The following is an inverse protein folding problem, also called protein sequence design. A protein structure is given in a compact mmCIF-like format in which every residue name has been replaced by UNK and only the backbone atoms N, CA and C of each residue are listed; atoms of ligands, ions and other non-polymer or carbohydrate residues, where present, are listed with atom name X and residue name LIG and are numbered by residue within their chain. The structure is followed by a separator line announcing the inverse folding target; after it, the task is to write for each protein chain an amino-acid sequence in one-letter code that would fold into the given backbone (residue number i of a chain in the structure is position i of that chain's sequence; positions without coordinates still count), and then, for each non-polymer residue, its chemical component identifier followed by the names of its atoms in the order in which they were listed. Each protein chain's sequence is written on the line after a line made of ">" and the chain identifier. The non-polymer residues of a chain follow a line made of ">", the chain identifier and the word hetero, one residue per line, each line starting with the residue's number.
data_IF_312230204960
#
_entry.id   IF_312230204960
#
_cell.length_a   1.000
_cell.length_b   1.000
_cell.length_c   1.000
_cell.angle_alpha   90.00
_cell.angle_beta   90.00
_cell.angle_gamma   90.00
#
_symmetry.space_group_name_H-M   'P 1'
#
loop_
_entity.id
_entity.type
_entity.pdbx_description
1 polymer ?
#
# COMPACT_ATOMS: atom_id res chain seq x y z
N UNK A 1 2.97 7.50 -1.36
CA UNK A 1 2.42 8.89 -1.74
C UNK A 1 3.48 9.93 -1.53
N UNK A 2 4.40 9.71 -0.89
CA UNK A 2 5.39 11.19 -0.99
C UNK A 2 5.96 11.47 -2.39
N UNK A 3 6.22 11.31 -2.89
CA UNK A 3 6.49 11.49 -4.37
C UNK A 3 5.27 12.36 -5.59
N UNK A 4 4.04 11.38 -4.94
CA UNK A 4 2.62 12.12 -5.82
C UNK A 4 2.49 13.14 -5.01
N UNK A 5 2.43 13.36 -3.71
CA UNK A 5 1.77 14.67 -2.75
C UNK A 5 2.78 15.87 -2.81
N UNK A 6 4.00 16.03 -3.61
CA UNK A 6 4.71 16.90 -3.42
C UNK A 6 5.42 17.61 -4.66
N UNK A 7 5.17 16.34 -5.88
CA UNK A 7 5.43 16.93 -7.00
C UNK A 7 7.06 17.88 -7.59
N UNK A 8 6.98 18.85 -7.67
CA UNK A 8 7.80 19.53 -8.07
C UNK A 8 8.66 20.10 -7.50
N UNK A 9 8.24 20.24 -6.03
CA UNK A 9 8.67 20.35 -4.58
C UNK A 9 9.49 19.55 -4.27
N UNK A 10 10.07 18.52 -4.46
CA UNK A 10 10.69 17.28 -4.32
C UNK A 10 12.05 17.41 -4.75
N UNK A 11 11.85 17.94 -5.48
CA UNK A 11 13.74 18.74 -5.98
C UNK A 11 14.31 19.55 -5.09
N UNK A 12 13.38 20.40 -4.34
CA UNK A 12 13.89 21.34 -3.71
C UNK A 12 14.87 21.13 -1.91
N UNK A 13 15.90 21.23 -1.69
CA UNK A 13 16.24 20.98 -0.34
C UNK A 13 15.70 22.36 0.33
N UNK A 14 15.72 24.00 0.21
CA UNK A 14 15.27 24.63 0.67
C UNK A 14 13.74 25.12 -0.20
N UNK A 15 13.23 25.47 -0.06
CA UNK A 15 11.59 26.20 -0.60
C UNK A 15 10.47 27.29 0.35
N UNK A 16 10.50 28.51 0.11
CA UNK A 16 10.20 29.50 1.29
C UNK A 16 8.52 30.50 0.20
N UNK A 17 7.84 30.93 0.96
CA UNK A 17 6.73 31.27 0.02
C UNK A 17 7.10 33.03 -0.14
N UNK A 18 7.82 33.75 0.88
CA UNK A 18 8.45 34.90 0.68
C UNK A 18 9.92 34.94 0.85
N UNK A 19 11.15 34.72 1.43
CA UNK A 19 12.26 34.77 1.36
C UNK A 19 12.90 33.71 1.75
N UNK A 20 14.03 33.47 0.88
CA UNK A 20 15.51 32.34 1.78
C UNK A 20 16.22 33.24 2.35
N UNK A 21 17.10 33.17 3.12
CA UNK A 21 17.94 33.73 3.58
C UNK A 21 19.03 32.39 4.48
N UNK A 22 20.04 32.71 3.68
CA UNK A 22 21.65 31.77 4.57
C UNK A 22 22.61 32.86 5.15
N UNK A 23 22.83 32.78 6.53
CA UNK A 23 23.96 33.21 6.95
C UNK A 23 24.74 32.16 7.07
N UNK A 24 26.60 32.31 6.94
CA UNK A 24 27.57 31.65 6.64
C UNK A 24 27.19 30.39 5.88
N UNK A 25 28.53 29.21 5.71
CA UNK A 25 28.45 28.37 4.36
C UNK A 25 27.69 27.03 4.66
N UNK A 26 26.06 27.69 4.61
CA UNK A 26 25.52 26.63 4.17
C UNK A 26 25.43 25.17 3.22
N UNK A 27 25.39 24.72 2.83
CA UNK A 27 24.92 23.51 1.66
C UNK A 27 23.86 22.90 1.52
N UNK A 28 23.54 23.17 0.43
CA UNK A 28 22.16 22.97 -0.46
C UNK A 28 22.38 21.81 -1.03
N UNK A 29 22.09 20.49 -0.89
CA UNK A 29 21.85 19.72 -2.30
C UNK A 29 20.84 19.60 -2.71
N UNK A 30 20.12 20.33 -3.50
CA UNK A 30 18.74 20.48 -4.17
C UNK A 30 18.71 21.95 -4.50
N UNK A 31 17.83 22.09 -5.06
CA UNK A 31 17.15 23.47 -5.75
C UNK A 31 17.32 24.43 -4.68
N UNK A 32 17.27 25.65 -4.26
CA UNK A 32 16.66 26.70 -3.61
C UNK A 32 15.85 27.81 -3.99
N UNK A 33 14.45 27.51 -3.38
CA UNK A 33 13.27 28.02 -4.28
C UNK A 33 12.14 29.13 -3.37
N UNK A 34 12.11 30.21 -4.09
CA UNK A 34 10.96 31.52 -3.55
C UNK A 34 9.73 31.38 -4.51
N UNK A 35 8.56 31.30 -4.09
CA UNK A 35 7.59 31.95 -4.41
C UNK A 35 6.30 31.91 -4.03
N UNK A 36 5.36 33.35 -3.95
CA UNK A 36 5.67 34.18 -4.63
C UNK A 36 6.59 35.30 -4.61
N UNK A 37 7.56 35.16 -3.50
CA UNK A 37 8.21 36.17 -3.14
C UNK A 37 9.53 35.92 -4.09
N UNK A 38 10.46 36.73 -4.24
CA UNK A 38 11.58 36.87 -5.13
C UNK A 38 12.91 37.03 -4.39
N UNK A 39 13.24 37.31 -3.16
CA UNK A 39 14.14 37.01 -2.23
C UNK A 39 15.26 35.98 -1.73
N UNK A 40 16.22 35.56 -2.72
CA UNK A 40 16.98 34.39 -1.72
C UNK A 40 18.44 35.01 -1.88
N UNK A 41 18.84 35.22 -0.18
CA UNK A 41 19.63 36.01 0.02
C UNK A 41 20.98 35.43 0.88
N UNK A 42 22.05 35.34 0.70
CA UNK A 42 23.33 34.31 1.29
C UNK A 42 23.85 33.31 0.18
N UNK A 43 23.95 33.40 -0.86
CA UNK A 43 24.30 32.73 -1.75
C UNK A 43 24.95 33.16 -2.42
N UNK A 44 26.65 33.30 -2.79
CA UNK A 44 27.31 33.04 -1.95
C UNK A 44 27.14 34.03 -0.52
N UNK A 45 27.93 33.13 0.69
CA UNK A 45 28.68 32.19 0.76
C UNK A 45 28.15 30.46 0.84
N UNK A 46 26.72 30.42 0.95
CA UNK A 46 25.85 29.71 0.79
C UNK A 46 25.98 29.05 -0.84
N UNK A 47 26.10 28.09 -0.75
CA UNK A 47 26.15 27.27 -2.06
C UNK A 47 24.86 26.06 -2.51
N UNK A 48 24.53 26.08 -2.93
CA UNK A 48 23.29 25.28 -4.17
C UNK A 48 23.76 24.09 -5.20
N UNK A 49 23.58 22.61 -4.87
CA UNK A 49 24.42 22.02 -6.11
C UNK A 49 22.63 21.78 -7.34
N UNK A 50 21.49 22.42 -7.13
CA UNK A 50 20.73 22.50 -7.43
C UNK A 50 20.35 23.83 -8.19
N UNK A 51 19.61 24.24 -8.64
CA UNK A 51 19.65 25.83 -9.33
C UNK A 51 18.29 26.65 -7.95
N UNK A 52 19.17 28.45 -7.84
CA UNK A 52 18.83 29.15 -7.42
C UNK A 52 17.26 29.33 -8.10
N UNK A 53 16.41 29.23 -7.34
CA UNK A 53 15.53 29.60 -8.16
C UNK A 53 13.78 30.89 -7.83
N UNK A 54 14.49 31.79 -8.04
CA UNK A 54 13.57 33.18 -7.63
C UNK A 54 12.08 33.44 -8.90
N UNK A 55 11.35 33.82 -8.27
CA UNK A 55 9.89 33.53 -9.33
C UNK A 55 9.70 33.17 -10.24
N UNK A 56 9.92 31.99 -10.68
CA UNK A 56 10.04 31.38 -11.69
C UNK A 56 9.33 30.38 -11.83
N UNK A 57 8.71 30.03 -12.99
CA UNK A 57 7.53 28.68 -13.17
C UNK A 57 7.61 27.49 -12.15
N UNK A 58 9.07 27.12 -11.85
CA UNK A 58 9.37 25.78 -11.90
C UNK A 58 9.23 26.29 -10.15
N UNK A 59 9.77 27.15 -9.25
CA UNK A 59 9.33 27.71 -7.74
C UNK A 59 7.89 27.77 -7.76
N UNK A 60 7.02 28.35 -8.79
CA UNK A 60 5.47 28.61 -8.66
C UNK A 60 4.74 27.00 -8.70
N UNK A 61 5.27 26.31 -9.39
CA UNK A 61 4.62 25.02 -9.12
C UNK A 61 5.22 24.03 -7.84
N UNK A 62 6.56 24.39 -7.62
CA UNK A 62 6.96 23.47 -6.42
C UNK A 62 6.17 24.00 -5.01
N UNK A 63 5.61 25.61 -5.34
CA UNK A 63 5.33 25.90 -3.91
C UNK A 63 3.49 25.36 -4.31
N UNK A 64 2.65 25.00 -5.10
CA UNK A 64 1.74 24.90 -5.78
C UNK A 64 1.50 23.68 -5.08
N UNK A 65 2.59 22.67 -5.23
CA UNK A 65 2.91 21.27 -4.97
C UNK A 65 3.06 21.42 -4.01
N UNK A 66 4.14 22.12 -2.60
CA UNK A 66 3.97 22.23 -1.01
C UNK A 66 3.18 21.98 -0.45
N UNK A 67 2.22 23.60 -0.82
CA UNK A 67 0.88 23.26 -0.13
C UNK A 67 -0.13 22.63 -0.44
N UNK A 68 -0.26 21.45 -1.48
CA UNK A 68 -1.15 20.32 -1.83
C UNK A 68 -0.27 19.06 -0.79
N UNK A 69 0.57 18.82 -0.63
CA UNK A 69 1.31 18.35 0.03
C UNK A 69 0.82 18.54 1.57
N UNK A 70 1.02 19.70 1.71
CA UNK A 70 1.06 20.05 3.57
C UNK A 70 -0.92 19.63 3.53
N UNK A 71 -1.39 19.92 2.90
CA UNK A 71 -3.07 19.71 3.09
C UNK A 71 -3.16 18.32 2.83
N UNK A 72 -2.79 17.71 2.23
CA UNK A 72 -3.08 15.92 1.58
C UNK A 72 -2.42 14.99 3.62
N UNK A 73 -1.56 15.81 3.75
CA UNK A 73 -0.36 15.29 5.29
C UNK A 73 -1.32 16.48 6.61
N UNK A 74 -2.08 16.59 6.38
CA UNK A 74 -2.56 17.16 7.57
C UNK A 74 -4.05 16.21 7.73
N UNK A 75 -4.77 16.08 6.64
CA UNK A 75 -5.91 15.04 6.75
C UNK A 75 -5.56 13.66 6.59
N UNK A 76 -4.09 13.46 6.78
CA UNK A 76 -4.29 11.70 7.16
C UNK A 76 -4.84 11.42 8.35
N UNK A 77 -5.35 10.85 8.86
CA UNK A 77 -6.31 9.93 9.58
C UNK A 77 -4.87 9.67 10.83
N UNK A 78 -4.96 10.58 11.91
CA UNK A 78 -4.00 9.86 13.25
C UNK A 78 -3.81 8.42 13.56
N UNK A 79 -3.21 7.62 13.96
CA UNK A 79 -2.78 6.16 14.16
C UNK A 79 -2.61 6.28 15.64
N UNK A 80 -1.60 7.60 16.37
CA UNK A 80 -1.53 7.97 17.72
C UNK A 80 -1.26 9.39 18.17
N UNK A 81 -1.72 9.77 18.92
CA UNK A 81 -1.89 11.00 19.61
C UNK A 81 -1.54 11.15 20.87
N UNK A 82 0.48 12.14 20.97
CA UNK A 82 1.71 12.01 21.38
C UNK A 82 1.40 13.43 22.40
N UNK A 83 0.02 14.28 21.94
CA UNK A 83 -0.13 15.55 22.48
C UNK A 83 0.93 15.95 24.19
N UNK A 84 1.57 17.39 24.04
CA UNK A 84 2.38 16.66 25.35
C UNK A 84 3.50 16.18 26.18
N UNK A 85 3.58 15.28 24.71
CA UNK A 85 4.75 14.44 24.74
C UNK A 85 5.90 15.32 24.16
N UNK A 86 7.59 14.64 24.59
CA UNK A 86 8.97 14.90 24.43
C UNK A 86 9.07 13.70 23.53
N UNK A 87 9.71 14.24 22.26
CA UNK A 87 10.02 12.82 21.39
C UNK A 87 11.63 12.28 21.93
N UNK A 88 12.14 12.94 22.62
CA UNK A 88 13.41 12.22 23.69
C UNK A 88 12.92 11.20 23.59
N UNK A 89 14.02 10.20 23.43
CA UNK A 89 14.05 9.12 24.05
C UNK A 89 13.24 7.63 23.78
N UNK A 90 11.93 8.44 22.50
CA UNK A 90 11.08 7.34 22.41
C UNK A 90 11.49 6.94 20.98
N UNK A 91 11.14 5.24 20.79
CA UNK A 91 11.49 4.68 19.77
C UNK A 91 9.39 4.67 18.77
N UNK A 92 9.60 5.01 17.83
CA UNK A 92 8.47 4.80 17.06
C UNK A 92 8.19 4.51 16.03
N UNK A 93 7.28 3.52 16.03
CA UNK A 93 7.23 2.86 14.62
C UNK A 93 6.46 3.51 13.76
N UNK A 94 5.97 2.95 12.25
CA UNK A 94 5.31 3.22 10.98
C UNK A 94 4.20 4.01 11.73
N UNK A 95 3.56 4.95 11.38
CA UNK A 95 2.08 5.99 11.94
C UNK A 95 2.41 7.53 11.83
N UNK A 96 1.16 8.03 11.70
CA UNK A 96 0.74 8.96 11.54
C UNK A 96 0.13 9.71 13.67
N UNK A 97 1.62 10.50 13.93
CA UNK A 97 1.70 11.04 15.14
C UNK A 97 1.11 12.15 15.23
N UNK A 98 -0.05 12.67 16.12
CA UNK A 98 -0.67 13.40 16.10
C UNK A 98 -0.42 14.39 17.18
N UNK A 99 -0.32 15.86 17.65
CA UNK A 99 0.29 16.69 18.56
C UNK A 99 -0.87 17.98 18.69
N UNK A 100 -1.83 18.25 19.67
CA UNK A 100 -2.68 19.59 18.98
C UNK A 100 -1.98 20.78 19.12
N UNK A 101 -0.85 21.00 19.65
CA UNK A 101 -0.43 22.13 20.00
C UNK A 101 1.26 22.08 19.79
N UNK A 102 1.96 22.21 20.48
CA UNK A 102 3.68 22.12 19.71
C UNK A 102 4.16 20.95 20.42
N UNK A 103 4.87 20.76 18.61
CA UNK A 103 5.80 19.73 19.30
C UNK A 103 7.43 20.19 19.91
N UNK A 104 7.86 19.45 20.28
CA UNK A 104 9.06 19.15 20.93
C UNK A 104 10.12 17.98 21.21
N UNK A 105 11.15 18.35 20.54
CA UNK A 105 12.40 17.13 20.52
C UNK A 105 13.59 17.81 21.54
N UNK A 106 13.31 17.41 22.46
CA UNK A 106 14.65 18.01 23.21
C UNK A 106 16.17 17.65 22.88
N UNK A 107 17.03 18.16 23.55
CA UNK A 107 18.43 17.07 23.13
C UNK A 107 18.12 15.58 23.77
N UNK A 108 18.76 15.02 22.62
CA UNK A 108 19.03 13.82 22.93
C UNK A 108 18.38 12.87 21.41
N UNK A 109 17.88 12.11 21.36
CA UNK A 109 17.81 10.84 20.21
C UNK A 109 16.53 10.85 20.11
N UNK A 110 15.37 10.93 18.87
CA UNK A 110 14.22 10.39 18.56
C UNK A 110 14.40 8.71 17.46
N UNK A 111 14.55 7.57 17.99
CA UNK A 111 14.69 6.62 17.11
C UNK A 111 13.12 5.97 16.19
N UNK A 112 13.45 5.80 15.00
CA UNK A 112 12.18 5.94 13.71
C UNK A 112 12.37 4.20 13.52
N UNK A 113 11.71 3.46 13.90
CA UNK A 113 12.28 2.04 13.75
C UNK A 113 10.72 1.55 12.98
N UNK A 114 11.68 1.19 11.37
CA UNK A 114 10.48 0.81 10.47
C UNK A 114 10.46 -0.91 10.29
N UNK A 115 10.73 -1.46 11.53
CA UNK A 115 10.70 -3.10 11.13
C UNK A 115 10.52 -3.65 10.24
N UNK A 116 11.78 -3.52 9.34
CA UNK A 116 12.58 -4.22 8.32
C UNK A 116 11.51 -3.56 6.89
N UNK A 117 10.43 -2.47 6.92
CA UNK A 117 9.69 -1.95 5.77
C UNK A 117 10.37 -0.84 5.05
N UNK A 118 10.86 -0.98 4.26
CA UNK A 118 11.70 0.24 3.58
C UNK A 118 10.80 0.77 2.70
N UNK A 119 9.07 1.19 3.31
CA UNK A 119 8.64 1.28 2.21
C UNK A 119 7.40 2.32 4.01
N UNK A 120 7.83 2.14 5.10
CA UNK A 120 7.23 2.64 6.40
C UNK A 120 7.51 3.90 6.06
N UNK A 121 5.99 4.48 6.44
CA UNK A 121 5.96 6.13 6.74
C UNK A 121 5.50 6.54 8.13
N UNK A 122 6.71 7.63 8.67
CA UNK A 122 6.46 8.56 9.53
C UNK A 122 6.19 9.69 9.48
N UNK A 123 4.62 10.09 9.84
CA UNK A 123 4.12 11.27 9.57
C UNK A 123 3.77 12.43 10.91
N UNK A 124 4.29 13.04 11.41
CA UNK A 124 4.06 14.34 12.63
C UNK A 124 3.34 15.04 12.41
N UNK A 125 2.40 15.03 12.74
CA UNK A 125 1.43 16.35 12.97
C UNK A 125 1.69 17.43 14.00
N UNK A 126 2.05 18.27 13.97
CA UNK A 126 1.81 19.99 14.79
C UNK A 126 1.00 20.16 14.56
N UNK A 127 0.07 20.81 15.65
CA UNK A 127 -1.02 21.85 15.77
C UNK A 127 -0.32 23.43 15.72
N UNK A 128 0.82 23.34 16.35
CA UNK A 128 1.61 24.63 16.29
C UNK A 128 2.85 24.74 15.77
N UNK A 129 4.12 25.26 16.85
CA UNK A 129 5.23 24.58 16.41
C UNK A 129 5.96 23.40 15.95
N UNK A 130 7.21 23.39 15.90
CA UNK A 130 8.05 22.01 15.96
C UNK A 130 9.40 22.88 16.44
N UNK A 131 9.79 22.26 17.87
CA UNK A 131 10.99 23.06 18.25
C UNK A 131 11.99 21.58 18.42
N UNK A 132 13.31 21.77 18.04
CA UNK A 132 14.61 20.65 18.55
C UNK A 132 15.41 21.58 19.19
N UNK A 133 15.69 20.59 20.08
CA UNK A 133 16.33 21.39 21.31
C UNK A 133 18.20 21.58 20.82
N UNK A 134 19.39 21.84 21.14
CA UNK A 134 20.55 21.86 20.73
C UNK A 134 21.31 20.32 20.69
N UNK A 135 21.70 20.03 19.32
CA UNK A 135 22.28 18.42 19.51
C UNK A 135 21.29 17.70 19.90
N UNK A 136 20.26 17.87 19.34
CA UNK A 136 19.09 16.78 19.01
C UNK A 136 19.20 15.65 17.62
N UNK A 137 18.53 14.60 17.61
CA UNK A 137 19.39 13.16 16.96
C UNK A 137 17.97 12.90 16.60
N UNK A 138 17.78 12.65 15.54
CA UNK A 138 16.59 11.35 14.66
C UNK A 138 17.52 10.29 13.72
N UNK A 139 17.13 9.48 14.70
CA UNK A 139 17.64 7.83 14.85
C UNK A 139 17.08 6.81 13.39
N UNK A 140 17.44 6.69 12.05
CA UNK A 140 16.43 5.66 11.13
C UNK A 140 17.36 3.98 11.28
N UNK A 141 16.34 3.47 12.03
CA UNK A 141 16.67 1.70 11.65
C UNK A 141 15.64 0.76 11.39
N UNK A 142 16.40 -0.24 11.04
CA UNK A 142 15.20 -1.61 10.76
C UNK A 142 14.86 -1.09 9.50
N UNK A 143 15.53 -0.57 8.44
CA UNK A 143 14.87 0.07 6.62
C UNK A 143 14.17 1.34 6.79
N UNK A 144 14.40 2.14 7.80
CA UNK A 144 13.61 3.33 8.04
C UNK A 144 13.98 4.34 6.47
N UNK A 145 13.36 5.44 6.24
CA UNK A 145 13.90 6.34 5.33
C UNK A 145 13.49 7.80 5.20
N UNK A 146 14.72 9.05 5.26
CA UNK A 146 14.34 9.75 5.19
C UNK A 146 13.34 10.34 4.68
N UNK A 147 13.24 10.28 3.42
CA UNK A 147 12.33 10.57 2.01
C UNK A 147 10.95 9.83 2.72
N UNK A 148 10.60 9.32 3.55
CA UNK A 148 9.24 8.69 3.83
C UNK A 148 8.81 9.47 5.41
N UNK A 149 9.79 10.68 6.42
CA UNK A 149 9.62 11.01 7.12
C UNK A 149 8.76 12.46 7.10
N UNK A 150 7.96 13.08 7.47
CA UNK A 150 7.55 14.25 7.58
C UNK A 150 7.20 14.65 8.81
N UNK A 151 7.25 16.12 8.68
CA UNK A 151 7.19 17.13 9.87
C UNK A 151 6.16 17.90 9.41
N UNK A 152 5.24 18.24 9.51
CA UNK A 152 3.96 18.79 9.42
C UNK A 152 3.56 19.74 10.04
N UNK A 153 3.99 21.11 10.28
CA UNK A 153 4.14 22.29 11.20
C UNK A 153 3.31 22.85 10.55
N UNK A 154 2.37 23.05 12.10
CA UNK A 154 0.72 23.92 11.86
C UNK A 154 1.48 25.69 11.93
N UNK A 155 2.01 26.01 12.51
CA UNK A 155 2.97 27.24 12.51
C UNK A 155 4.54 27.13 11.75
N UNK A 156 5.15 27.15 12.88
CA UNK A 156 6.78 27.53 12.48
C UNK A 156 7.47 26.33 13.36
N UNK A 157 8.73 26.16 12.94
CA UNK A 157 9.77 25.37 12.44
C UNK A 157 11.38 26.09 13.33
N UNK A 158 11.69 25.35 14.19
CA UNK A 158 13.12 25.84 14.92
C UNK A 158 13.52 25.10 15.00
N UNK A 159 14.63 24.92 14.42
CA UNK A 159 15.81 23.81 14.60
C UNK A 159 16.84 24.28 15.33
N UNK A 160 17.30 23.55 16.62
CA UNK A 160 18.20 23.74 17.48
C UNK A 160 19.46 23.55 17.17
N UNK A 161 21.04 24.15 17.41
CA UNK A 161 22.29 24.32 16.65
C UNK A 161 22.68 22.70 16.90
N UNK A 162 23.54 22.77 15.98
CA UNK A 162 23.82 20.97 15.48
C UNK A 162 22.47 19.57 15.84
N UNK A 163 21.31 20.19 15.30
CA UNK A 163 21.08 18.83 15.11
C UNK A 163 20.82 18.28 13.81
N UNK A 164 20.72 17.14 13.87
CA UNK A 164 20.55 16.03 13.01
C UNK A 164 19.29 15.57 12.62
N UNK A 165 18.73 15.32 11.63
CA UNK A 165 17.25 15.55 11.48
C UNK A 165 17.41 14.79 9.78
N UNK A 166 16.44 13.57 9.90
CA UNK A 166 15.75 12.96 9.10
C UNK A 166 14.56 12.92 8.73
N UNK A 167 14.00 13.61 7.47
CA UNK A 167 13.05 13.75 6.81
C UNK A 167 12.48 15.23 6.34
N UNK A 168 11.45 15.20 5.67
CA UNK A 168 11.02 16.52 5.25
C UNK A 168 10.26 17.35 6.41
N UNK A 169 11.01 18.45 6.37
CA UNK A 169 9.92 19.98 7.72
C UNK A 169 8.98 20.63 6.81
N UNK A 170 7.62 20.81 6.78
CA UNK A 170 6.69 21.17 5.91
C UNK A 170 5.91 22.14 6.75
N UNK A 171 6.76 23.48 7.19
CA UNK A 171 5.72 24.72 7.64
C UNK A 171 4.73 25.60 7.41
N UNK A 172 3.73 25.51 7.82
CA UNK A 172 2.54 26.39 7.37
C UNK A 172 3.18 27.56 7.44
N UNK A 173 3.75 28.28 8.04
CA UNK A 173 4.39 29.79 8.20
C UNK A 173 5.80 29.65 8.12
N UNK A 174 6.96 29.46 8.94
CA UNK A 174 8.57 29.85 9.25
C UNK A 174 9.66 28.59 9.45
N UNK A 175 10.69 27.96 8.80
CA UNK A 175 11.14 27.63 9.14
C UNK A 175 12.46 28.10 9.43
N UNK A 176 12.91 28.16 11.16
CA UNK A 176 14.47 28.69 11.47
C UNK A 176 15.35 27.29 11.48
N UNK A 177 16.46 27.40 10.90
CA UNK A 177 17.44 26.81 10.94
C UNK A 177 18.22 26.92 11.44
N UNK A 178 19.03 26.82 12.82
CA UNK A 178 20.32 27.64 13.34
C UNK A 178 21.71 26.76 13.05
N UNK A 179 22.91 27.42 13.38
CA UNK A 179 24.16 26.82 13.45
C UNK A 179 24.60 25.62 13.34
N UNK A 180 24.78 24.82 12.15
CA UNK A 180 25.04 23.78 12.16
C UNK A 180 24.29 22.23 11.97
N UNK A 181 23.08 22.78 11.61
CA UNK A 181 22.00 21.78 12.02
C UNK A 181 22.10 21.00 10.10
N UNK A 182 22.20 19.59 10.56
CA UNK A 182 22.38 18.61 9.46
C UNK A 182 20.82 17.96 9.32
N UNK A 183 20.44 18.08 7.97
CA UNK A 183 18.97 17.98 7.17
C UNK A 183 18.80 16.84 6.58
N UNK A 184 18.83 16.03 6.59
CA UNK A 184 18.55 14.84 5.03
C UNK A 184 17.28 14.76 4.96
N UNK A 185 16.63 15.56 3.80
CA UNK A 185 15.11 16.35 3.51
C UNK A 185 14.92 16.93 2.76
N UNK A 186 14.02 18.00 2.97
CA UNK A 186 13.24 19.07 2.75
C UNK A 186 12.88 20.28 3.98
N UNK A 187 13.38 21.33 3.43
CA UNK A 187 12.84 22.67 4.01
C UNK A 187 11.63 23.24 3.53
N UNK A 188 10.56 23.45 3.94
CA UNK A 188 9.58 23.76 2.90
C UNK A 188 8.63 24.99 3.80
N UNK A 189 8.47 26.09 3.76
CA UNK A 189 7.98 27.02 4.30
C UNK A 189 6.66 27.18 3.56
N UNK A 190 5.86 27.11 3.64
CA UNK A 190 4.08 27.53 2.59
C UNK A 190 3.74 29.06 2.31
N UNK A 191 4.08 29.22 3.62
CA UNK A 191 3.18 31.09 3.78
C UNK A 191 4.75 32.24 4.21
N UNK A 192 5.90 31.56 4.44
CA UNK A 192 6.40 32.83 5.13
C UNK A 192 8.03 31.87 4.32
N UNK A 193 9.29 32.69 5.88
CA UNK A 193 10.45 32.47 4.95
C UNK A 193 11.21 31.07 5.97
N UNK A 194 12.79 30.36 5.00
CA UNK A 194 13.10 30.28 5.32
C UNK A 194 14.84 30.85 5.82
N UNK A 195 14.94 30.44 6.65
CA UNK A 195 16.66 31.22 7.40
C UNK A 195 17.17 29.78 7.75
N UNK A 196 18.40 29.95 7.15
CA UNK A 196 19.23 28.90 7.93
C UNK A 196 20.71 29.54 8.04
N UNK A 197 21.62 28.95 8.69
CA UNK A 197 22.87 29.47 9.46
C UNK A 197 23.92 28.35 9.51
N UNK A 198 24.74 28.54 8.07
CA UNK A 198 26.21 27.33 8.02
C UNK A 198 25.78 25.78 8.58
N UNK A 199 24.70 25.24 7.69
CA UNK A 199 23.47 24.63 7.50
C UNK A 199 24.11 23.17 6.29
N UNK A 200 23.66 21.87 6.46
CA UNK A 200 24.06 21.39 5.44
C UNK A 200 22.42 20.24 5.07
N UNK A 201 21.77 20.68 4.30
CA UNK A 201 20.59 20.35 3.64
C UNK A 201 21.02 19.57 2.44
N UNK A 202 20.26 17.84 2.94
CA UNK A 202 20.52 17.05 1.82
C UNK A 202 19.34 16.34 1.40
N UNK A 203 18.61 16.91 0.12
CA UNK A 203 17.60 16.94 -0.65
C UNK A 203 17.55 15.30 -0.80
N UNK A 204 16.80 14.54 -0.40
CA UNK A 204 16.80 13.40 -0.50
C UNK A 204 15.77 12.89 -1.50
N UNK A 205 14.80 13.81 -2.30
CA UNK A 205 13.85 13.61 -2.62
C UNK A 205 12.46 13.23 -1.89
N UNK A 206 11.50 12.95 -2.27
CA UNK A 206 10.69 12.09 -1.52
C UNK A 206 10.52 10.92 -1.96
N UNK A 207 10.50 9.95 -1.61
CA UNK A 207 10.84 8.49 -2.36
C UNK A 207 9.64 8.17 -2.90
N UNK A 208 10.40 7.49 -3.90
CA UNK A 208 8.65 7.33 -4.93
C UNK A 208 8.30 6.48 -3.70
N UNK A 209 6.57 6.74 -4.08
CA UNK A 209 5.43 6.14 -3.53
C UNK A 209 5.85 5.12 -3.92
N UNK A 210 5.73 3.80 -2.75
CA UNK A 210 6.08 2.12 -2.91
C UNK A 210 5.13 1.90 -4.46
N UNK A 211 5.75 1.47 -5.06
CA UNK A 211 5.32 1.63 -6.72
C UNK A 211 3.61 1.22 -6.57
N UNK A 212 2.48 1.73 -6.77
CA UNK A 212 1.59 1.41 -6.87
C UNK A 212 0.96 -0.30 -6.56
N UNK A 213 0.96 -0.60 -5.21
CA UNK A 213 0.64 -2.06 -5.81
C UNK A 213 0.02 -2.03 -6.68
N UNK A 214 0.83 -2.79 -7.79
CA UNK A 214 0.32 -3.09 -9.16
C UNK A 214 -1.15 -2.80 -9.46
N UNK A 215 -1.51 -1.75 -10.20
CA UNK A 215 -2.12 -0.84 -10.66
C UNK A 215 -3.28 -2.36 -10.63
N UNK A 216 -4.29 -2.51 -9.63
CA UNK A 216 -5.44 -3.04 -10.25
C UNK A 216 -5.57 -3.23 -11.60
N UNK A 217 -5.63 -3.94 -12.59
CA UNK A 217 -6.69 -3.99 -13.67
C UNK A 217 -7.57 -3.58 -13.17
N UNK A 218 -8.29 -2.49 -14.32
CA UNK A 218 -9.72 -1.94 -14.20
C UNK A 218 -10.94 -2.50 -13.55
N UNK A 219 -10.91 -2.89 -12.10
CA UNK A 219 -11.45 -4.30 -12.08
C UNK A 219 -11.00 -4.48 -10.58
N UNK A 220 -9.84 -4.44 -9.88
CA UNK A 220 -9.85 -4.73 -8.35
C UNK A 220 -10.55 -4.11 -7.72
N UNK A 221 -10.89 -2.91 -7.92
CA UNK A 221 -11.82 -2.14 -6.82
C UNK A 221 -13.22 -3.16 -6.60
N UNK A 222 -13.43 -4.15 -7.05
CA UNK A 222 -14.67 -5.05 -7.15
C UNK A 222 -14.03 -6.29 -6.00
N UNK A 223 -13.44 -6.82 -6.01
CA UNK A 223 -12.95 -7.76 -5.12
C UNK A 223 -12.00 -7.33 -4.01
N UNK A 224 -11.57 -6.49 -4.31
CA UNK A 224 -11.07 -5.74 -3.02
C UNK A 224 -12.11 -5.45 -1.70
N UNK A 225 -13.28 -4.78 -2.52
CA UNK A 225 -14.43 -4.16 -1.65
C UNK A 225 -15.27 -5.96 -1.38
N UNK A 226 -15.12 -6.71 -2.02
CA UNK A 226 -16.04 -8.02 -1.93
C UNK A 226 -15.37 -8.69 -0.50
N UNK A 227 -13.93 -8.83 -0.64
CA UNK A 227 -13.38 -10.02 -0.42
C UNK A 227 -12.58 -9.21 1.06
N UNK A 228 -12.55 -8.23 1.27
CA UNK A 228 -11.74 -7.31 2.51
C UNK A 228 -10.28 -7.72 2.06
N UNK A 229 -9.29 -7.98 3.60
CA UNK A 229 -8.07 -8.15 3.75
C UNK A 229 -8.64 -9.53 2.79
N UNK A 230 -9.69 -10.47 2.73
CA UNK A 230 -9.13 -12.06 2.09
C UNK A 230 -8.69 -11.65 0.47
N UNK A 231 -8.67 -10.97 0.08
CA UNK A 231 -8.29 -10.00 -1.30
C UNK A 231 -6.61 -10.33 -1.61
N UNK A 232 -6.21 -10.27 -0.56
CA UNK A 232 -4.75 -10.61 -0.74
C UNK A 232 -4.04 -11.65 -0.51
N UNK A 233 -5.07 -12.69 -0.34
CA UNK A 233 -3.98 -14.19 -0.31
C UNK A 233 -3.98 -14.69 -1.39
N UNK A 234 -3.58 -15.36 -2.01
CA UNK A 234 -3.33 -16.54 -2.97
C UNK A 234 -4.20 -18.02 -2.76
N UNK A 235 -3.62 -18.37 -1.14
CA UNK A 235 -4.06 -19.21 -0.59
C UNK A 235 -4.56 -19.09 0.66
N UNK A 236 -5.60 -19.30 1.07
CA UNK A 236 -5.81 -19.16 2.42
C UNK A 236 -7.36 -20.28 2.60
N UNK A 237 -6.62 -21.14 3.81
CA UNK A 237 -7.27 -22.35 4.07
C UNK A 237 -7.59 -22.35 5.75
N UNK A 238 -8.75 -22.93 6.56
CA UNK A 238 -9.22 -22.89 7.49
C UNK A 238 -8.44 -24.44 8.45
N UNK A 239 -7.68 -25.47 7.85
CA UNK A 239 -7.26 -26.50 8.09
C UNK A 239 -5.63 -26.61 8.26
N UNK A 240 -6.00 -26.94 6.97
CA UNK A 240 -4.26 -27.09 6.04
C UNK A 240 -3.55 -26.61 4.53
N UNK A 241 -2.67 -25.80 4.49
CA UNK A 241 -2.39 -26.26 2.88
C UNK A 241 -1.33 -26.86 2.46
N UNK A 242 -1.69 -27.62 1.15
CA UNK A 242 -0.19 -28.90 1.53
C UNK A 242 0.08 -28.75 -0.47
N UNK A 243 1.16 -28.29 -0.61
CA UNK A 243 1.57 -28.65 -1.87
C UNK A 243 2.75 -29.27 -2.27
N UNK A 244 2.13 -30.23 -3.36
CA UNK A 244 3.03 -31.32 -4.01
C UNK A 244 3.98 -30.60 -5.35
N UNK A 245 5.01 -30.81 -5.60
CA UNK A 245 5.84 -30.14 -6.54
C UNK A 245 5.77 -28.17 -6.62
N UNK A 246 6.39 -27.68 -7.36
CA UNK A 246 6.98 -26.93 -7.64
C UNK A 246 5.95 -25.68 -7.61
N UNK A 247 4.97 -25.47 -6.89
CA UNK A 247 3.55 -24.51 -6.64
C UNK A 247 3.96 -22.92 -6.98
N UNK A 248 3.83 -22.14 -7.50
CA UNK A 248 4.40 -20.62 -7.37
C UNK A 248 3.14 -20.03 -6.92
N UNK A 249 2.29 -19.02 -5.70
CA UNK A 249 1.91 -18.46 -5.62
C UNK A 249 2.00 -16.89 -5.77
N UNK A 250 1.44 -15.82 -6.36
CA UNK A 250 1.39 -14.74 -5.99
C UNK A 250 0.42 -13.94 -4.74
N UNK A 251 0.88 -13.31 -3.78
CA UNK A 251 0.02 -12.95 -3.10
C UNK A 251 0.07 -13.86 -1.45
N UNK A 252 -0.63 -13.64 -0.56
CA UNK A 252 -0.22 -14.72 0.71
C UNK A 252 -0.50 -15.81 1.32
N UNK A 253 0.22 -16.70 1.33
CA UNK A 253 -0.29 -17.92 1.90
C UNK A 253 -0.70 -18.49 3.21
N UNK A 254 -1.90 -18.45 3.84
CA UNK A 254 -2.69 -18.46 5.11
C UNK A 254 -3.41 -19.62 5.36
N UNK A 255 -2.74 -20.02 6.56
CA UNK A 255 -3.84 -20.96 7.28
C UNK A 255 -4.39 -20.19 8.59
N UNK A 256 -5.81 -20.49 9.09
CA UNK A 256 -6.82 -20.08 10.14
C UNK A 256 -8.00 -20.91 9.98
N UNK A 257 -7.95 -21.58 11.41
CA UNK A 257 -7.59 -21.57 13.00
C UNK A 257 -6.23 -22.56 12.54
N UNK A 258 -6.61 -23.28 11.49
CA UNK A 258 -4.94 -24.38 11.52
C UNK A 258 -3.91 -23.94 11.70
N UNK A 259 -2.72 -24.49 11.34
CA UNK A 259 -1.36 -23.72 11.50
C UNK A 259 -0.21 -24.60 10.73
N UNK A 260 -0.96 -25.63 9.78
CA UNK A 260 0.18 -26.82 9.08
C UNK A 260 -0.06 -25.86 7.31
N UNK A 261 1.21 -25.46 6.91
CA UNK A 261 1.33 -25.46 6.09
C UNK A 261 2.71 -26.23 5.20
N UNK A 262 2.67 -27.20 4.39
CA UNK A 262 3.66 -28.13 3.71
C UNK A 262 4.06 -27.93 2.50
N UNK A 263 5.17 -28.08 2.26
CA UNK A 263 5.52 -27.85 0.28
C UNK A 263 5.87 -26.80 -0.15
N UNK A 264 6.40 -25.67 1.23
CA UNK A 264 6.82 -24.65 0.91
C UNK A 264 8.20 -24.63 1.71
N UNK A 265 9.22 -25.26 0.99
CA UNK A 265 9.62 -25.57 -0.67
C UNK A 265 9.11 -26.76 -0.75
N UNK A 266 9.06 -27.22 -1.97
CA UNK A 266 10.02 -26.42 -3.31
C UNK A 266 9.23 -25.38 -3.83
N UNK A 267 7.27 -25.48 -3.11
CA UNK A 267 6.61 -24.24 -3.69
C UNK A 267 6.85 -22.98 -2.65
N UNK A 268 6.53 -21.67 -3.84
CA UNK A 268 6.65 -20.21 -3.70
C UNK A 268 5.92 -19.49 -3.71
N UNK A 269 5.64 -18.48 -2.71
CA UNK A 269 5.26 -17.69 -2.50
C UNK A 269 5.70 -16.06 -3.09
N UNK A 270 5.27 -15.22 -3.43
CA UNK A 270 6.00 -13.61 -3.57
C UNK A 270 5.69 -12.97 -2.32
N UNK A 271 4.74 -13.63 -1.28
CA UNK A 271 3.74 -12.57 -0.48
C UNK A 271 4.43 -13.93 0.83
N UNK A 272 3.74 -13.41 2.24
CA UNK A 272 4.33 -13.88 3.45
C UNK A 272 3.78 -15.42 3.30
N UNK A 273 3.79 -16.26 4.33
CA UNK A 273 3.93 -17.61 4.82
C UNK A 273 3.49 -17.52 5.59
N UNK A 274 2.04 -17.62 6.42
CA UNK A 274 0.95 -17.21 7.19
C UNK A 274 0.66 -18.08 8.02
N UNK A 275 0.85 -18.85 9.66
CA UNK A 275 0.07 -19.71 10.15
C UNK A 275 -0.02 -18.87 11.49
N UNK A 276 -1.71 -19.13 11.70
CA UNK A 276 -2.78 -18.64 12.99
C UNK A 276 -2.39 -17.41 13.65
N UNK A 277 -2.17 -16.39 12.58
CA UNK A 277 -1.59 -15.09 12.91
C UNK A 277 -3.12 -14.12 12.90
N UNK A 278 -2.86 -12.87 13.42
CA UNK A 278 -3.84 -12.14 12.91
C UNK A 278 -4.81 -11.68 11.95
N UNK A 279 -3.24 -11.80 11.24
CA UNK A 279 -3.63 -11.23 9.32
C UNK A 279 -4.75 -12.22 8.80
N UNK A 280 -4.40 -13.65 9.28
CA UNK A 280 -4.65 -14.89 8.66
C UNK A 280 -6.09 -14.72 8.99
N UNK A 281 -6.35 -14.73 10.47
CA UNK A 281 -7.63 -14.51 11.63
C UNK A 281 -8.61 -13.73 10.58
N UNK A 282 -8.13 -12.22 10.24
CA UNK A 282 -8.89 -11.36 9.58
C UNK A 282 -9.23 -11.95 8.83
N UNK A 283 -8.24 -12.37 7.59
CA UNK A 283 -8.81 -12.98 6.17
C UNK A 283 -9.51 -13.76 5.94
N UNK A 284 -9.69 -14.76 7.34
CA UNK A 284 -10.63 -16.24 6.87
C UNK A 284 -12.43 -15.13 7.54
N UNK A 285 -12.58 -14.17 8.31
CA UNK A 285 -13.41 -13.66 8.91
C UNK A 285 -13.80 -13.02 7.62
N UNK A 286 -13.17 -11.76 7.15
CA UNK A 286 -13.91 -11.60 5.84
C UNK A 286 -14.19 -12.18 4.59
N UNK A 287 -13.45 -13.29 4.49
CA UNK A 287 -13.47 -14.58 3.35
C UNK A 287 -14.97 -14.98 3.79
N UNK A 288 -15.16 -15.72 4.80
CA UNK A 288 -16.91 -15.90 5.41
C UNK A 288 -17.44 -15.00 5.21
N UNK A 289 -17.38 -13.37 5.47
CA UNK A 289 -18.34 -12.49 5.05
C UNK A 289 -18.58 -12.20 4.04
N UNK A 290 -17.23 -12.39 2.19
CA UNK A 290 -18.05 -12.25 1.55
C UNK A 290 -18.57 -13.52 0.92
N UNK A 291 -18.28 -14.61 1.56
CA UNK A 291 -19.13 -16.00 1.18
C UNK A 291 -20.80 -15.67 1.03
N UNK A 292 -20.97 -15.02 3.09
CA UNK A 292 -22.33 -15.26 2.89
C UNK A 292 -23.46 -13.97 2.08
N UNK A 293 -22.78 -12.48 2.33
CA UNK A 293 -22.83 -11.93 1.30
C UNK A 293 -23.29 -12.12 -0.50
N UNK A 294 -22.31 -12.75 -1.30
CA UNK A 294 -22.67 -13.15 -2.36
C UNK A 294 -23.88 -14.20 -2.70
N UNK A 295 -23.67 -15.15 -1.71
CA UNK A 295 -24.77 -16.39 -1.29
C UNK A 295 -26.12 -15.55 -1.10
N UNK A 296 -26.42 -13.94 -0.81
CA UNK A 296 -27.60 -13.62 -0.40
C UNK A 296 -27.96 -13.19 -1.59
N UNK A 297 -27.28 -12.94 -2.55
CA UNK A 297 -27.53 -12.34 -4.06
C UNK A 297 -28.41 -12.72 -4.81
N UNK A 298 -29.60 -12.16 -5.22
CA UNK A 298 -31.04 -12.63 -6.11
C UNK A 298 -30.42 -13.15 -6.97
N UNK A 299 -30.75 -14.56 -7.36
CA UNK A 299 -30.13 -15.65 -8.51
C UNK A 299 -30.87 -14.71 -10.02
N UNK A 300 -30.15 -14.82 -10.88
CA UNK A 300 -30.40 -14.44 -12.34
C UNK A 300 -31.17 -15.11 -13.25
N UNK A 301 -30.44 -16.48 -12.91
CA UNK A 301 -30.44 -17.76 -13.51
C UNK A 301 -30.17 -18.97 -13.00
N UNK A 302 -30.88 -20.10 -13.35
CA UNK A 302 -30.75 -21.43 -12.50
C UNK A 302 -30.41 -22.26 -13.77
N UNK A 303 -29.19 -22.58 -13.60
CA UNK A 303 -28.32 -23.85 -14.72
C UNK A 303 -27.96 -24.99 -13.70
N UNK A 304 -28.90 -25.34 -12.89
CA UNK A 304 -28.83 -26.59 -11.80
C UNK A 304 -28.89 -27.74 -13.30
N UNK A 305 -28.09 -29.12 -13.00
CA UNK A 305 -27.75 -30.04 -14.29
C UNK A 305 -27.32 -29.62 -15.54
N UNK A 306 -26.30 -28.51 -15.59
CA UNK A 306 -25.96 -28.00 -16.70
C UNK A 306 -24.19 -28.24 -16.66
N UNK A 307 -23.61 -28.55 -17.49
CA UNK A 307 -22.39 -28.97 -17.40
C UNK A 307 -22.10 -27.13 -17.96
N UNK A 308 -20.91 -26.61 -17.85
CA UNK A 308 -20.59 -24.87 -18.21
C UNK A 308 -19.83 -25.12 -19.71
N UNK A 309 -19.22 -26.51 -20.16
CA UNK A 309 -18.79 -26.69 -21.17
C UNK A 309 -19.19 -25.93 -22.55
N UNK A 310 -19.09 -25.52 -23.00
CA UNK A 310 -19.44 -24.56 -24.37
C UNK A 310 -19.95 -23.34 -24.37
N UNK A 311 -20.42 -23.21 -23.10
CA UNK A 311 -21.56 -22.11 -22.89
C UNK A 311 -20.43 -20.71 -23.03
N UNK A 312 -21.65 -20.02 -23.71
CA UNK A 312 -21.28 -18.04 -23.59
C UNK A 312 -21.98 -17.57 -22.34
N UNK A 313 -21.61 -17.18 -20.89
CA UNK A 313 -22.21 -16.52 -20.20
C UNK A 313 -22.04 -15.15 -19.54
N UNK A 314 -22.98 -14.58 -19.89
CA UNK A 314 -23.39 -13.08 -19.37
C UNK A 314 -23.49 -12.89 -18.13
N UNK A 315 -22.94 -11.53 -17.67
CA UNK A 315 -22.80 -10.95 -16.24
C UNK A 315 -25.09 -11.65 -15.86
N UNK A 316 -23.84 -11.73 -14.02
CA UNK A 316 -25.30 -11.98 -13.40
C UNK A 316 -24.84 -13.42 -12.58
N UNK A 317 -25.92 -13.57 -11.72
CA UNK A 317 -25.69 -14.30 -10.30
C UNK A 317 -26.78 -15.85 -11.06
N UNK A 318 -26.00 -17.00 -10.91
CA UNK A 318 -25.88 -18.15 -11.26
C UNK A 318 -26.17 -19.09 -10.69
N UNK A 319 -27.18 -19.92 -10.29
CA UNK A 319 -27.43 -21.20 -9.31
C UNK A 319 -27.28 -22.51 -10.02
N UNK A 320 -26.84 -23.03 -9.05
CA UNK A 320 -26.71 -24.65 -9.26
C UNK A 320 -27.14 -25.40 -7.66
N UNK A 321 -28.49 -26.00 -7.85
CA UNK A 321 -28.74 -26.77 -6.38
C UNK A 321 -28.29 -28.16 -6.18
N UNK A 322 -27.34 -28.68 -7.12
CA UNK A 322 -25.99 -29.69 -7.12
C UNK A 322 -24.73 -29.85 -7.85
N UNK A 323 -23.69 -30.34 -7.79
CA UNK A 323 -22.75 -30.52 -8.40
C UNK A 323 -22.41 -29.79 -9.98
N UNK A 324 -21.82 -29.13 -9.98
CA UNK A 324 -21.50 -28.50 -11.47
C UNK A 324 -20.09 -29.16 -12.42
N UNK A 325 -20.14 -29.42 -13.60
CA UNK A 325 -19.65 -29.54 -13.97
C UNK A 325 -18.41 -28.57 -14.91
N UNK A 326 -17.48 -28.56 -15.20
CA UNK A 326 -16.89 -28.15 -16.56
C UNK A 326 -16.21 -29.09 -17.35
N UNK A 327 -16.77 -29.28 -18.55
CA UNK A 327 -15.82 -30.02 -19.64
C UNK A 327 -15.47 -29.41 -20.82
N UNK A 328 -14.20 -28.67 -21.03
CA UNK A 328 -13.71 -28.16 -22.01
C UNK A 328 -13.62 -26.23 -21.62
N UNK A 329 -14.36 -25.59 -22.43
CA UNK A 329 -14.21 -24.14 -22.22
C UNK A 329 -15.48 -23.84 -22.25
N UNK A 330 -15.37 -22.54 -20.97
CA UNK A 330 -16.64 -21.87 -20.52
C UNK A 330 -16.32 -20.43 -20.93
N UNK A 331 -16.83 -19.40 -21.46
CA UNK A 331 -16.92 -18.01 -22.04
C UNK A 331 -17.55 -17.17 -20.80
N UNK A 332 -16.67 -16.35 -20.85
CA UNK A 332 -17.66 -15.24 -19.57
C UNK A 332 -17.75 -13.90 -20.46
N UNK A 333 -18.47 -13.51 -20.99
CA UNK A 333 -18.63 -12.34 -21.78
C UNK A 333 -19.33 -11.01 -21.36
N UNK A 334 -18.51 -10.34 -20.70
CA UNK A 334 -18.85 -9.09 -20.17
C UNK A 334 -19.82 -7.60 -20.90
N UNK A 335 -19.61 -8.21 -22.14
CA UNK A 335 -21.03 -7.67 -23.11
C UNK A 335 -20.77 -6.18 -23.20
N UNK A 336 -19.10 -5.68 -22.74
CA UNK A 336 -18.59 -4.29 -22.95
C UNK A 336 -18.22 -3.64 -21.63
N UNK A 337 -19.22 -4.30 -20.54
CA UNK A 337 -18.91 -3.41 -19.61
C UNK A 337 -17.92 -3.96 -18.70
N UNK A 338 -16.86 -3.85 -18.47
CA UNK A 338 -15.22 -4.36 -17.09
C UNK A 338 -15.69 -4.40 -15.92
N UNK A 339 -17.33 -3.32 -15.89
CA UNK A 339 -17.79 -3.59 -14.00
C UNK A 339 -18.12 -4.61 -13.94
N UNK A 340 -18.57 -5.68 -15.13
CA UNK A 340 -19.82 -6.81 -14.78
C UNK A 340 -18.90 -7.81 -14.06
N UNK A 341 -20.19 -8.72 -12.95
CA UNK A 341 -20.04 -9.54 -11.97
C UNK A 341 -20.47 -10.64 -12.34
N UNK A 342 -19.66 -11.83 -11.97
CA UNK A 342 -20.37 -13.29 -12.58
C UNK A 342 -20.08 -14.14 -11.42
N UNK A 343 -21.12 -14.10 -10.57
CA UNK A 343 -21.42 -15.00 -9.12
C UNK A 343 -21.93 -16.76 -9.68
N UNK A 344 -21.21 -17.24 -9.11
CA UNK A 344 -21.57 -18.77 -9.18
C UNK A 344 -22.44 -19.42 -8.01
N UNK A 345 -23.09 -19.63 -7.65
CA UNK A 345 -23.88 -20.07 -6.59
C UNK A 345 -23.83 -21.57 -6.45
N UNK A 346 -22.91 -22.64 -6.03
CA UNK A 346 -23.19 -24.27 -6.26
C UNK A 346 -23.49 -25.00 -4.72
N UNK A 347 -24.36 -25.44 -5.16
CA UNK A 347 -24.75 -26.09 -3.61
C UNK A 347 -23.92 -27.08 -3.34
N UNK A 348 -22.98 -28.17 -4.05
CA UNK A 348 -22.59 -28.65 -3.93
C UNK A 348 -21.26 -28.36 -4.67
N UNK A 349 -20.42 -29.16 -5.31
CA UNK A 349 -19.23 -29.52 -5.86
C UNK A 349 -18.88 -28.47 -6.78
N UNK A 350 -17.84 -28.35 -7.03
CA UNK A 350 -17.34 -27.68 -9.01
C UNK A 350 -16.19 -28.76 -9.13
N UNK A 351 -16.42 -29.48 -10.32
CA UNK A 351 -15.27 -30.18 -10.69
C UNK A 351 -15.28 -29.72 -12.47
N UNK A 352 -13.36 -29.63 -12.92
CA UNK A 352 -13.14 -29.57 -13.47
C UNK A 352 -12.71 -30.69 -14.20
N UNK A 353 -12.81 -31.03 -15.55
CA UNK A 353 -12.30 -32.00 -16.62
C UNK A 353 -10.73 -31.32 -16.96
N UNK A 354 -9.97 -32.83 -17.17
CA UNK A 354 -8.26 -32.11 -17.44
C UNK A 354 -8.50 -31.18 -18.69
N UNK A 355 -7.83 -30.17 -18.60
CA UNK A 355 -7.58 -29.11 -19.36
C UNK A 355 -8.93 -28.03 -19.99
N UNK A 356 -9.58 -27.79 -19.24
CA UNK A 356 -10.65 -27.32 -19.41
C UNK A 356 -10.68 -26.11 -18.86
N UNK A 357 -11.02 -24.82 -19.28
CA UNK A 357 -10.82 -22.98 -19.42
C UNK A 357 -11.85 -22.77 -19.21
N UNK A 358 -11.64 -21.56 -18.14
CA UNK A 358 -12.57 -20.25 -18.44
C UNK A 358 -12.11 -19.41 -18.75
N UNK A 359 -12.67 -18.88 -20.32
CA UNK A 359 -12.33 -17.28 -21.00
C UNK A 359 -12.86 -16.36 -20.68
N UNK A 360 -12.45 -15.20 -20.95
CA UNK A 360 -12.64 -13.94 -20.63
C UNK A 360 -12.83 -13.22 -21.83
N UNK A 361 -14.27 -12.58 -22.00
CA UNK A 361 -14.25 -11.52 -23.32
C UNK A 361 -15.12 -10.50 -22.92
N UNK A 362 -14.69 -9.26 -24.26
CA UNK A 362 -15.37 -8.36 -24.25
C UNK A 362 -15.31 -7.59 -22.57
N UNK A 363 -14.52 -7.22 -22.13
CA UNK A 363 -14.26 -6.62 -20.78
C UNK A 363 -14.15 -7.55 -19.42
N UNK A 364 -14.35 -8.18 -19.75
CA UNK A 364 -14.79 -9.04 -18.25
C UNK A 364 -13.41 -9.29 -17.94
N UNK A 365 -13.64 -9.08 -16.36
CA UNK A 365 -12.04 -8.95 -15.99
C UNK A 365 -12.25 -10.03 -14.56
N UNK A 366 -11.50 -10.65 -14.53
CA UNK A 366 -11.36 -11.93 -13.26
C UNK A 366 -11.74 -11.73 -12.06
N UNK A 367 -11.12 -10.06 -11.26
CA UNK A 367 -11.77 -9.90 -10.33
C UNK A 367 -13.29 -9.73 -10.03
N UNK A 368 -13.72 -9.76 -11.08
CA UNK A 368 -15.58 -9.94 -10.73
C UNK A 368 -16.07 -11.18 -11.22
N UNK A 369 -15.22 -12.25 -10.64
CA UNK A 369 -15.56 -13.57 -10.49
C UNK A 369 -15.60 -13.99 -9.64
N UNK A 370 -16.58 -14.80 -9.34
CA UNK A 370 -16.48 -15.54 -7.54
C UNK A 370 -17.55 -16.61 -7.71
N UNK A 371 -17.04 -17.94 -7.58
CA UNK A 371 -17.16 -19.49 -7.64
C UNK A 371 -17.43 -19.82 -6.22
N UNK A 372 -18.54 -19.23 -5.68
CA UNK A 372 -18.99 -20.03 -4.47
C UNK A 372 -19.58 -21.30 -4.46
N UNK A 373 -18.73 -22.20 -3.53
CA UNK A 373 -18.97 -23.42 -3.84
C UNK A 373 -19.45 -24.11 -2.41
N UNK A 374 -20.49 -25.03 -2.41
CA UNK A 374 -21.48 -25.07 -0.93
C UNK A 374 -20.81 -26.46 -0.18
N UNK A 375 -19.94 -27.15 -1.12
CA UNK A 375 -18.67 -27.82 -0.47
C UNK A 375 -17.59 -28.10 -0.97
N UNK A 376 -16.98 -28.90 -2.03
CA UNK A 376 -15.55 -28.75 -2.22
C UNK A 376 -15.20 -28.48 -3.68
N UNK A 377 -14.56 -27.90 -4.10
CA UNK A 377 -13.91 -27.60 -5.68
C UNK A 377 -12.85 -28.38 -5.91
N UNK A 378 -12.62 -29.25 -7.19
CA UNK A 378 -11.18 -29.60 -7.74
C UNK A 378 -11.33 -29.02 -9.28
N UNK A 379 -10.35 -29.21 -9.45
CA UNK A 379 -9.73 -28.55 -10.54
C UNK A 379 -8.96 -30.35 -11.49
N UNK A 380 -9.51 -30.26 -12.30
CA UNK A 380 -8.45 -31.07 -13.38
C UNK A 380 -6.71 -30.80 -13.92
N UNK A 381 -6.28 -31.53 -14.42
CA UNK A 381 -5.01 -31.22 -14.94
C UNK A 381 -4.99 -30.05 -15.49
N UNK A 382 -4.21 -29.19 -15.89
CA UNK A 382 -3.57 -28.03 -16.37
C UNK A 382 -4.95 -27.17 -17.15
N UNK A 383 -6.00 -27.32 -15.93
CA UNK A 383 -7.41 -26.18 -16.05
C UNK A 383 -6.71 -25.25 -15.97
N UNK A 384 -7.35 -24.05 -16.92
CA UNK A 384 -7.12 -23.07 -16.68
C UNK A 384 -8.17 -21.70 -15.64
N UNK A 385 -8.16 -21.29 -14.53
CA UNK A 385 -9.63 -20.59 -14.56
C UNK A 385 -9.34 -18.89 -14.12
N UNK A 386 -10.63 -18.08 -14.13
CA UNK A 386 -10.44 -16.98 -13.50
C UNK A 386 -11.61 -16.55 -12.48
N UNK A 387 -10.72 -16.47 -11.46
CA UNK A 387 -12.08 -15.58 -10.15
C UNK A 387 -11.60 -16.02 -9.43
N UNK A 388 -12.63 -15.46 -8.23
CA UNK A 388 -12.30 -16.61 -6.89
C UNK A 388 -12.56 -17.70 -6.39
N UNK A 389 -12.11 -18.68 -6.11
CA UNK A 389 -13.16 -19.91 -5.37
C UNK A 389 -12.98 -19.72 -3.82
N UNK A 390 -14.19 -19.92 -3.23
CA UNK A 390 -14.28 -19.50 -1.93
C UNK A 390 -15.54 -20.70 -1.59
N UNK A 391 -14.79 -21.58 -1.53
CA UNK A 391 -15.27 -23.30 -0.88
C UNK A 391 -15.86 -23.89 0.42
N UNK A 392 -16.70 -24.09 1.20
CA UNK A 392 -17.41 -24.33 2.50
C UNK A 392 -16.01 -25.27 3.06
N UNK A 393 -15.83 -26.21 2.12
CA UNK A 393 -14.56 -27.01 2.75
C UNK A 393 -13.62 -27.08 2.26
N UNK A 394 -13.41 -27.70 1.15
CA UNK A 394 -11.79 -28.07 0.38
C UNK A 394 -11.77 -27.42 -0.82
N UNK A 395 -10.61 -27.58 -1.24
CA UNK A 395 -9.90 -27.07 -2.51
C UNK A 395 -8.72 -28.08 -3.12
N UNK A 396 -9.33 -29.14 -4.00
CA UNK A 396 -7.75 -29.72 -4.79
C UNK A 396 -7.94 -29.24 -6.46
N UNK A 397 -6.50 -28.59 -6.19
CA UNK A 397 -5.90 -28.21 -7.91
C UNK A 397 -5.15 -29.42 -8.25
N UNK A 398 -5.71 -29.56 -9.48
CA UNK A 398 -5.10 -30.75 -10.31
C UNK A 398 -3.95 -30.65 -10.97
N UNK A 399 -2.43 -30.98 -11.51
CA UNK A 399 -1.27 -31.04 -11.75
C UNK A 399 -1.24 -29.85 -12.67
N UNK A 400 -0.56 -28.98 -12.50
CA UNK A 400 -0.34 -27.43 -13.60
C UNK A 400 -1.48 -26.81 -14.00
N UNK A 401 -2.56 -27.25 -13.10
CA UNK A 401 -3.73 -26.13 -13.54
C UNK A 401 -3.69 -24.50 -12.56
N UNK A 402 -3.97 -23.91 -13.10
CA UNK A 402 -3.70 -22.29 -13.28
C UNK A 402 -4.66 -21.71 -12.72
N UNK A 403 -4.22 -20.53 -11.79
CA UNK A 403 -5.93 -19.61 -11.43
C UNK A 403 -5.43 -18.09 -11.38
N UNK A 404 -5.89 -17.46 -12.05
CA UNK A 404 -6.07 -15.65 -12.21
C UNK A 404 -7.32 -15.63 -11.07
N UNK A 405 -6.84 -15.60 -9.76
CA UNK A 405 -7.58 -15.17 -8.94
C UNK A 405 -7.24 -15.91 -7.38
N UNK A 406 -8.14 -15.78 -6.09
CA UNK A 406 -7.94 -16.35 -5.08
C UNK A 406 -8.26 -17.87 -4.48
N UNK A 407 -7.37 -18.69 -4.01
CA UNK A 407 -7.86 -20.08 -3.72
C UNK A 407 -8.68 -19.66 -1.85
N UNK A 408 -9.61 -20.03 -1.68
CA UNK A 408 -9.96 -19.50 -0.12
C UNK A 408 -11.22 -20.85 0.11
N UNK A 409 -10.86 -21.74 0.95
CA UNK A 409 -11.35 -22.78 1.79
C UNK A 409 -11.78 -22.51 3.50
N UNK A 410 -12.82 -22.09 3.66
CA UNK A 410 -13.02 -21.77 4.92
C UNK A 410 -13.51 -22.71 5.72
N UNK A 411 -13.84 -23.74 5.82
CA UNK A 411 -13.63 -25.04 6.08
C UNK A 411 -13.10 -26.48 6.53
N UNK A 412 -11.82 -26.58 5.72
CA UNK A 412 -11.21 -27.67 5.26
C UNK A 412 -9.84 -27.18 4.68
N UNK A 413 -9.20 -28.16 4.19
CA UNK A 413 -7.82 -27.89 3.46
C UNK A 413 -7.70 -27.58 1.88
N UNK A 414 -6.27 -26.69 1.25
CA UNK A 414 -6.40 -26.80 -0.09
C UNK A 414 -4.85 -27.05 -0.14
N UNK A 415 -5.14 -28.02 -1.62
CA UNK A 415 -4.20 -29.25 -1.92
C UNK A 415 -3.98 -28.92 -3.38
N UNK A 416 -2.28 -28.65 -3.41
CA UNK A 416 -2.08 -28.23 -5.08
C UNK A 416 -1.22 -29.40 -5.40
N UNK A 417 -0.86 -29.52 -6.59
CA UNK A 417 0.46 -30.08 -7.34
C UNK A 417 0.75 -29.26 -8.60
N UNK A 418 1.90 -28.57 -7.92
CA UNK A 418 3.15 -27.92 -9.21
C UNK A 418 1.94 -26.37 -10.05
N UNK A 419 0.95 -25.76 -9.40
CA UNK A 419 0.41 -25.42 -9.57
C UNK A 419 0.53 -23.41 -9.90
N UNK A 420 -0.24 -22.74 -10.45
CA UNK A 420 0.51 -21.37 -10.71
C UNK A 420 -1.09 -20.26 -10.37
N UNK A 421 -1.19 -20.04 -8.98
CA UNK A 421 -1.69 -19.02 -8.75
C UNK A 421 -1.57 -17.34 -8.59
N UNK A 422 -2.44 -16.76 -9.11
CA UNK A 422 -2.30 -14.99 -9.40
C UNK A 422 -3.37 -14.42 -8.53
N UNK A 423 -3.06 -14.35 -7.49
CA UNK A 423 -4.32 -13.04 -6.49
C UNK A 423 -4.17 -12.02 -7.07
N UNK A 424 -5.31 -11.07 -6.62
CA UNK A 424 -5.36 -9.56 -6.99
C UNK A 424 -4.66 -9.01 -5.75
N UNK A 425 -3.74 -7.74 -6.79
CA UNK A 425 -2.98 -7.07 -5.33
C UNK A 425 -1.87 -7.39 -5.12
N UNK A 426 -1.09 -8.49 -5.84
CA UNK A 426 0.74 -9.60 -4.96
C UNK A 426 1.49 -9.44 -6.46
#
# INVERSE_FOLDING_TARGET
>A
MAQLLFGAAGKFGSLAATTVTSTGATAVTGDVGVWPGTSITGYPPGQATGDIRSADTVAQAAQADAVSGYNSLVAMTTTQDLSGTDLVGLTLYPGVYNFAAAGHLAAGNLTLDAQGSSTATFVFKFGSTFITGSAAQVNLVNGAQACNVFYVVGSSATLGTGTTLYGSVIAYTSITVTTGTNVVGSLIACNAAVTMDTNQVTAKGFCPAAPPAPTPCAGEGVCSAVLGSAAQFGALASSTITSTGGSSISGDVAVYPGTAITGYPPGKSSGTIRSADPVSQQGQADAHTAWTNLWALTVTKDLTGADLGGMTITPGVYKFSSSVGLTGAVTLDAQGDSTAMFVFQIGSTITTAAASAVKLANGAQSCNIFWLVGSSATTGATTAMYGTIIASASITMGHLATIQGGLIALGAAITMDANSVKAWGA
#
